data_IF_154624528772
#
_entry.id   IF_154624528772
#
_cell.length_a   1.000
_cell.length_b   1.000
_cell.length_c   1.000
_cell.angle_alpha   90.00
_cell.angle_beta   90.00
_cell.angle_gamma   90.00
#
_symmetry.space_group_name_H-M   'P 1'
#
loop_
_entity.id
_entity.type
_entity.pdbx_description
1 polymer ?
#
# COMPACT_ATOMS: atom_id res chain seq x y z
N UNK A 1 -12.50 -15.78 20.16
CA UNK A 1 -11.11 -16.25 19.75
C UNK A 1 -10.18 -15.31 19.53
N UNK A 2 -8.61 -15.24 19.60
CA UNK A 2 -7.80 -14.36 18.96
C UNK A 2 -7.76 -14.56 17.57
N UNK A 3 -7.62 -14.18 16.71
CA UNK A 3 -7.54 -14.07 15.46
C UNK A 3 -5.87 -14.48 15.24
N UNK A 4 -5.78 -15.70 14.13
CA UNK A 4 -4.45 -16.05 13.83
C UNK A 4 -3.50 -15.15 13.82
N UNK A 5 -2.32 -15.06 13.89
CA UNK A 5 -1.14 -14.67 13.32
C UNK A 5 -0.68 -14.74 12.49
N UNK A 6 -0.31 -14.78 11.23
CA UNK A 6 0.19 -15.22 9.56
C UNK A 6 1.51 -14.17 9.84
N UNK A 7 2.67 -15.12 9.79
CA UNK A 7 4.52 -14.56 10.20
C UNK A 7 4.74 -14.46 8.83
N UNK A 8 5.84 -13.51 8.37
CA UNK A 8 6.62 -13.35 7.09
C UNK A 8 7.69 -12.86 7.73
N UNK A 9 8.99 -14.02 7.12
CA UNK A 9 10.52 -13.53 7.25
C UNK A 9 11.19 -14.00 6.00
N UNK A 10 11.57 -12.29 5.48
CA UNK A 10 12.67 -12.62 4.80
C UNK A 10 14.22 -12.93 4.95
N UNK A 11 14.88 -13.11 3.63
CA UNK A 11 16.37 -13.67 4.33
C UNK A 11 17.06 -13.00 4.77
N UNK A 12 16.96 -11.48 4.91
CA UNK A 12 16.96 -10.67 5.77
C UNK A 12 17.00 -10.75 7.07
N UNK A 13 16.03 -11.24 7.66
CA UNK A 13 15.94 -11.34 9.01
C UNK A 13 14.90 -9.80 9.12
N UNK A 14 14.12 -9.20 8.29
CA UNK A 14 13.22 -8.66 8.94
C UNK A 14 11.87 -9.52 8.43
N UNK A 15 10.71 -9.13 9.69
CA UNK A 15 9.36 -9.86 9.90
C UNK A 15 8.60 -9.15 9.98
N UNK A 16 7.45 -9.69 9.55
CA UNK A 16 5.94 -9.15 9.64
C UNK A 16 4.97 -10.00 10.05
N UNK A 17 4.30 -9.60 11.13
CA UNK A 17 3.61 -10.76 12.45
C UNK A 17 2.07 -9.71 11.88
N UNK A 18 1.15 -10.34 10.61
CA UNK A 18 0.04 -10.01 9.88
C UNK A 18 -1.29 -10.49 10.61
N UNK A 19 -2.08 -9.77 11.40
CA UNK A 19 -3.47 -10.07 11.91
C UNK A 19 -4.08 -8.92 11.93
N UNK A 20 -5.58 -8.72 11.71
CA UNK A 20 -6.70 -8.15 11.88
C UNK A 20 -7.62 -8.25 13.33
N UNK A 21 -7.46 -7.32 14.02
CA UNK A 21 -7.41 -7.31 15.80
C UNK A 21 -9.27 -7.86 15.70
N UNK A 22 -9.67 -8.77 16.60
CA UNK A 22 -11.31 -8.45 16.83
C UNK A 22 -11.68 -7.17 17.66
N UNK A 23 -12.81 -6.90 17.42
CA UNK A 23 -14.07 -7.72 16.68
C UNK A 23 -14.17 -6.58 14.94
N UNK A 24 -13.17 -6.15 14.46
CA UNK A 24 -12.53 -5.30 13.37
C UNK A 24 -13.39 -6.26 12.26
N UNK A 25 -14.66 -6.65 11.35
CA UNK A 25 -14.71 -6.94 10.67
C UNK A 25 -15.18 -5.80 9.19
N UNK A 26 -15.65 -4.76 9.39
CA UNK A 26 -15.63 -3.84 8.33
C UNK A 26 -13.99 -3.09 8.31
N UNK A 27 -13.22 -2.92 6.91
CA UNK A 27 -12.09 -2.86 7.22
C UNK A 27 -11.60 -1.32 5.61
N UNK A 28 -10.98 -0.33 5.82
CA UNK A 28 -10.46 0.28 4.96
C UNK A 28 -9.15 -0.19 4.58
N UNK A 29 -8.50 -0.16 3.55
CA UNK A 29 -7.59 -0.17 2.76
C UNK A 29 -7.05 1.62 2.13
N UNK A 30 -6.33 2.18 2.18
CA UNK A 30 -5.55 3.37 1.01
C UNK A 30 -4.84 2.21 0.37
N UNK A 31 -4.93 2.37 -0.94
CA UNK A 31 -3.96 2.09 -2.12
C UNK A 31 -4.21 3.49 -3.01
N UNK A 32 -2.26 3.13 -3.38
CA UNK A 32 -1.92 4.52 -4.17
C UNK A 32 -1.50 3.90 -5.17
N UNK A 33 -1.89 2.47 -6.10
CA UNK A 33 -1.18 2.03 -7.12
C UNK A 33 0.34 1.35 -6.68
N UNK A 34 0.76 2.00 -6.05
CA UNK A 34 2.41 1.64 -5.65
C UNK A 34 2.46 -0.09 -5.52
N UNK A 35 3.37 -0.81 -5.08
CA UNK A 35 3.63 -2.00 -4.71
C UNK A 35 3.62 -1.88 -3.83
N UNK A 36 3.98 -1.39 -2.96
CA UNK A 36 3.61 -1.54 -1.09
C UNK A 36 1.91 -1.77 -0.98
N UNK A 37 1.04 -0.86 -1.49
CA UNK A 37 -0.20 -0.84 -0.83
C UNK A 37 -0.89 -1.82 -1.94
N UNK A 38 -0.62 -2.25 -2.96
CA UNK A 38 -0.72 -4.03 -3.75
C UNK A 38 -0.78 -4.80 -3.48
N UNK A 39 0.65 -5.34 -2.51
CA UNK A 39 0.58 -6.41 -2.33
C UNK A 39 0.10 -6.37 -0.54
N UNK A 40 -0.05 -5.35 -0.20
CA UNK A 40 -0.98 -5.50 1.01
C UNK A 40 -2.22 -5.65 1.05
N UNK A 41 -2.94 -5.42 0.12
CA UNK A 41 -4.13 -5.49 -0.22
C UNK A 41 -4.65 -7.12 -1.16
N UNK A 42 -3.32 -7.40 -1.73
CA UNK A 42 -3.22 -8.68 -1.55
C UNK A 42 -3.45 -9.96 -0.29
N UNK A 43 -2.76 -9.49 0.46
CA UNK A 43 -2.60 -9.78 1.99
C UNK A 43 -3.92 -9.61 2.89
N UNK A 44 -4.31 -8.87 2.81
CA UNK A 44 -5.45 -8.87 3.55
C UNK A 44 -6.91 -9.12 2.57
N UNK A 45 -6.57 -9.44 1.51
CA UNK A 45 -7.99 -10.34 1.08
C UNK A 45 -7.74 -11.81 1.31
N UNK A 46 -6.51 -12.22 1.37
CA UNK A 46 -6.26 -14.07 1.44
C UNK A 46 -6.11 -14.13 3.21
N UNK A 47 -6.00 -12.93 4.05
CA UNK A 47 -5.94 -13.38 5.33
C UNK A 47 -7.78 -13.10 5.54
N UNK A 48 -8.06 -12.42 5.27
CA UNK A 48 -10.04 -12.21 5.46
C UNK A 48 -10.69 -13.46 5.09
N UNK A 49 -10.35 -13.92 3.62
CA UNK A 49 -10.94 -15.31 2.96
C UNK A 49 -10.54 -16.41 4.01
N UNK A 50 -9.71 -16.59 4.34
CA UNK A 50 -9.29 -17.76 5.56
C UNK A 50 -9.87 -17.46 6.62
N UNK A 51 -9.52 -16.28 7.48
CA UNK A 51 -10.03 -15.97 8.95
C UNK A 51 -11.02 -15.37 9.28
N UNK A 52 -11.73 -14.78 8.26
CA UNK A 52 -13.13 -13.41 8.22
C UNK A 52 -13.54 -13.71 7.29
N UNK A 53 -14.45 -14.43 7.14
CA UNK A 53 -15.17 -14.89 5.63
C UNK A 53 -16.55 -13.85 5.21
N UNK A 54 -16.11 -13.34 6.52
CA UNK A 54 -17.54 -11.76 6.47
C UNK A 54 -17.47 -10.78 6.66
N UNK A 55 -15.65 -11.06 6.16
CA UNK A 55 -15.49 -9.11 5.99
C UNK A 55 -15.83 -8.52 4.87
N UNK A 56 -15.90 -6.99 5.21
CA UNK A 56 -16.54 -6.15 4.57
C UNK A 56 -15.40 -5.26 4.53
N UNK A 57 -14.81 -5.41 2.93
CA UNK A 57 -13.46 -4.88 2.38
C UNK A 57 -14.04 -3.38 1.54
N UNK A 58 -13.46 -2.44 1.89
CA UNK A 58 -13.52 -0.72 1.35
C UNK A 58 -12.22 -0.47 1.02
N UNK A 59 -11.86 0.13 -0.14
CA UNK A 59 -10.48 0.24 -0.72
C UNK A 59 -11.13 1.90 -0.80
N UNK A 60 -9.69 2.55 -0.55
CA UNK A 60 -10.00 4.41 -0.58
C UNK A 60 -8.34 4.81 -1.49
N UNK A 61 -8.65 5.55 -2.35
CA UNK A 61 -7.27 5.98 -3.32
C UNK A 61 -7.08 7.74 -2.85
N UNK A 62 -6.27 8.03 -2.50
CA UNK A 62 -6.09 9.38 -2.49
C UNK A 62 -5.38 9.69 -3.85
N UNK A 63 -6.01 10.63 -5.02
CA UNK A 63 -5.33 11.07 -5.97
C UNK A 63 -4.61 12.55 -5.67
N UNK A 64 -3.17 12.10 -5.87
CA UNK A 64 -2.53 13.43 -5.42
C UNK A 64 -2.05 14.47 -6.29
N UNK A 65 -2.07 15.86 -6.57
CA UNK A 65 -1.21 16.87 -7.20
C UNK A 65 -0.02 16.50 -7.84
N UNK A 66 0.81 15.90 -6.78
CA UNK A 66 2.67 15.44 -7.24
C UNK A 66 2.09 14.35 -8.00
N UNK A 67 1.50 13.68 -7.65
CA UNK A 67 1.25 12.44 -8.99
C UNK A 67 0.72 12.78 -9.73
N UNK A 68 0.37 14.11 -9.95
CA UNK A 68 -0.17 14.07 -11.53
C UNK A 68 -1.70 13.63 -11.67
N UNK A 69 -2.36 13.14 -10.48
CA UNK A 69 -3.90 12.49 -10.36
C UNK A 69 -3.21 11.06 -10.66
N UNK A 70 -2.41 10.51 -11.63
CA UNK A 70 -2.58 9.54 -12.13
C UNK A 70 -2.14 8.23 -11.23
N UNK A 71 -1.67 8.42 -9.79
CA UNK A 71 -2.08 7.40 -9.04
C UNK A 71 -3.56 6.73 -8.65
N UNK A 72 -4.33 7.20 -8.81
CA UNK A 72 -5.86 7.16 -9.28
C UNK A 72 -6.29 5.55 -10.02
N UNK A 73 -5.37 5.98 -11.56
CA UNK A 73 -5.57 5.41 -12.74
C UNK A 73 -4.45 3.89 -12.14
N UNK A 74 -3.64 4.20 -11.33
CA UNK A 74 -2.68 2.82 -11.17
C UNK A 74 -3.32 2.15 -10.05
N UNK A 75 -4.16 2.55 -9.05
CA UNK A 75 -4.72 2.19 -7.83
C UNK A 75 -6.10 1.54 -8.56
N UNK A 76 -6.60 1.96 -9.49
CA UNK A 76 -7.46 1.27 -9.90
C UNK A 76 -7.26 -0.09 -11.03
N UNK A 77 -6.04 -0.04 -11.46
CA UNK A 77 -5.48 -1.33 -12.36
C UNK A 77 -4.82 -1.73 -11.09
N UNK A 78 -4.54 -1.74 -10.34
CA UNK A 78 -4.26 -2.62 -9.34
C UNK A 78 -5.50 -3.35 -8.66
N UNK A 79 -6.10 -2.99 -8.28
CA UNK A 79 -7.61 -3.75 -7.97
C UNK A 79 -8.43 -4.48 -9.10
N UNK A 80 -8.77 -3.74 -9.91
CA UNK A 80 -8.92 -4.73 -11.38
C UNK A 80 -8.33 -5.93 -11.12
N UNK A 81 -7.24 -5.88 -11.24
CA UNK A 81 -5.69 -7.20 -11.42
C UNK A 81 -6.35 -7.80 -9.98
N UNK A 82 -6.02 -7.47 -9.00
CA UNK A 82 -6.27 -8.07 -7.87
C UNK A 82 -7.70 -8.67 -7.56
N UNK A 83 -8.87 -8.33 -8.22
CA UNK A 83 -10.01 -8.70 -8.08
C UNK A 83 -10.06 -10.06 -9.29
N UNK A 84 -9.43 -9.71 -10.58
CA UNK A 84 -9.45 -10.75 -11.62
C UNK A 84 -8.69 -12.19 -11.16
N UNK A 85 -7.67 -11.96 -10.31
CA UNK A 85 -6.87 -12.99 -9.64
C UNK A 85 -7.79 -13.80 -8.39
N UNK A 86 -8.01 -12.83 -8.18
CA UNK A 86 -9.03 -13.86 -6.12
C UNK A 86 -10.27 -13.81 -6.89
N UNK A 87 -10.84 -13.18 -7.85
CA UNK A 87 -12.23 -13.54 -7.46
C UNK A 87 -13.03 -12.94 -6.33
N UNK A 88 -12.44 -12.07 -5.58
CA UNK A 88 -12.74 -12.00 -4.14
C UNK A 88 -14.47 -11.14 -4.21
N UNK A 89 -15.70 -11.28 -3.68
CA UNK A 89 -16.42 -10.92 -3.06
C UNK A 89 -16.61 -10.03 -1.76
N UNK A 90 -15.33 -10.28 -1.39
CA UNK A 90 -15.35 -9.24 -0.13
C UNK A 90 -14.76 -7.36 -0.18
N UNK A 91 -14.63 -7.18 -1.57
CA UNK A 91 -14.30 -5.83 -1.63
C UNK A 91 -15.78 -5.50 -2.10
N UNK A 92 -16.39 -4.07 -1.18
CA UNK A 92 -17.79 -3.83 -1.37
C UNK A 92 -17.75 -2.53 -2.12
N UNK A 93 -16.76 -1.75 -1.87
CA UNK A 93 -16.34 -0.12 -2.46
C UNK A 93 -15.29 0.25 -2.67
N UNK A 94 -14.91 0.85 -3.68
CA UNK A 94 -13.83 1.63 -3.98
C UNK A 94 -14.27 3.41 -4.23
N UNK A 95 -13.84 3.89 -3.15
CA UNK A 95 -13.98 5.63 -3.44
C UNK A 95 -12.41 5.95 -3.41
N UNK A 96 -12.39 7.62 -4.56
CA UNK A 96 -11.44 7.81 -5.29
C UNK A 96 -11.51 9.35 -4.38
N UNK A 97 -10.84 9.87 -4.08
CA UNK A 97 -10.69 11.44 -3.73
C UNK A 97 -9.22 12.10 -3.72
N UNK A 98 -9.95 13.36 -4.88
CA UNK A 98 -8.88 14.24 -5.12
C UNK A 98 -8.35 15.17 -4.19
N UNK A 99 -6.97 14.70 -3.61
CA UNK A 99 -6.32 15.69 -2.97
C UNK A 99 -5.70 17.09 -3.09
N UNK A 100 -5.63 18.21 -2.08
CA UNK A 100 -5.26 19.59 -2.31
C UNK A 100 -3.82 19.10 -1.75
N UNK A 101 -3.00 20.00 -1.33
CA UNK A 101 -1.77 20.07 -0.71
C UNK A 101 -1.61 19.42 1.08
N UNK A 102 -3.36 19.23 1.29
CA UNK A 102 -3.33 19.29 2.67
C UNK A 102 -3.73 18.11 2.59
N UNK A 103 -2.97 16.81 2.21
CA UNK A 103 -3.45 15.50 1.80
C UNK A 103 -3.65 14.68 3.31
N UNK A 104 -2.64 15.11 4.38
CA UNK A 104 -2.92 14.31 5.74
C UNK A 104 -4.71 14.58 6.35
N UNK A 105 -4.93 15.53 6.48
CA UNK A 105 -6.46 16.21 6.84
C UNK A 105 -7.61 15.49 6.02
N UNK A 106 -7.19 15.94 4.38
CA UNK A 106 -8.39 15.41 3.79
C UNK A 106 -8.53 13.63 3.84
N UNK A 107 -7.58 12.94 4.20
CA UNK A 107 -7.31 11.52 4.49
C UNK A 107 -8.05 11.00 5.64
N UNK A 108 -7.82 11.72 6.55
CA UNK A 108 -8.99 11.93 7.84
C UNK A 108 -9.87 12.07 7.96
N UNK A 109 -10.59 13.26 7.12
CA UNK A 109 -11.96 13.35 6.67
C UNK A 109 -12.93 12.53 5.57
N UNK A 110 -11.64 11.57 4.74
CA UNK A 110 -12.36 10.20 4.05
C UNK A 110 -12.44 9.48 4.97
N UNK A 111 -11.54 9.21 6.17
CA UNK A 111 -11.54 7.75 7.02
C UNK A 111 -13.01 7.71 7.69
N UNK A 112 -13.04 9.29 7.94
CA UNK A 112 -14.32 9.69 9.29
C UNK A 112 -15.62 9.04 8.05
N UNK A 113 -15.39 9.54 6.91
CA UNK A 113 -16.78 9.46 5.99
C UNK A 113 -16.98 8.13 5.93
N UNK A 114 -15.97 7.53 5.61
CA UNK A 114 -15.82 6.10 5.41
C UNK A 114 -16.73 5.06 6.66
N UNK A 115 -16.24 5.58 8.07
CA UNK A 115 -16.59 5.11 9.25
C UNK A 115 -18.39 5.53 9.27
N UNK A 116 -19.35 6.39 9.41
CA UNK A 116 -19.89 6.86 9.02
C UNK A 116 -20.95 6.73 7.79
N UNK A 117 -20.59 6.29 6.88
CA UNK A 117 -21.58 5.64 5.67
C UNK A 117 -21.37 4.11 5.80
N UNK A 118 -20.26 3.63 6.47
CA UNK A 118 -20.21 1.57 6.35
C UNK A 118 -19.85 1.28 7.61
N UNK A 119 -19.64 1.91 8.76
CA UNK A 119 -19.19 1.77 9.79
C UNK A 119 -17.70 0.95 10.37
N UNK A 120 -16.67 1.23 8.87
CA UNK A 120 -15.61 0.91 9.46
C UNK A 120 -14.96 1.75 10.92
N UNK A 121 -13.85 0.44 11.11
CA UNK A 121 -13.40 0.97 12.78
C UNK A 121 -12.27 0.83 12.50
N UNK A 122 -11.25 -0.03 11.21
CA UNK A 122 -10.08 -0.54 10.90
C UNK A 122 -9.75 -0.24 9.80
N UNK A 123 -8.47 0.80 9.78
CA UNK A 123 -7.87 1.36 8.09
C UNK A 123 -6.41 0.48 8.44
N UNK A 124 -6.25 0.19 6.93
CA UNK A 124 -4.35 -0.20 6.31
C UNK A 124 -4.23 0.87 5.19
N UNK A 125 -2.87 0.81 5.47
CA UNK A 125 -1.48 1.78 4.71
C UNK A 125 -0.53 1.24 4.60
N UNK A 126 -0.13 1.38 3.49
CA UNK A 126 1.16 0.37 2.89
C UNK A 126 2.04 1.58 2.94
N UNK A 127 3.06 1.80 4.21
CA UNK A 127 3.73 2.74 4.19
C UNK A 127 5.11 1.33 4.72
N UNK A 128 6.47 1.69 4.18
CA UNK A 128 7.40 1.34 4.61
C UNK A 128 8.65 2.02 5.14
N UNK A 129 9.52 1.74 5.83
CA UNK A 129 10.51 2.07 6.45
C UNK A 129 11.26 2.57 5.12
N UNK A 130 12.17 3.65 5.42
CA UNK A 130 13.61 4.20 4.34
C UNK A 130 14.68 2.82 4.13
N UNK A 131 15.26 2.59 3.08
CA UNK A 131 16.37 1.56 2.93
C UNK A 131 17.38 1.89 4.36
N UNK A 132 18.47 1.17 4.17
CA UNK A 132 19.64 1.29 5.37
C UNK A 132 20.00 2.41 4.66
N UNK A 133 20.81 3.74 5.71
CA UNK A 133 21.05 5.19 5.12
C UNK A 133 22.64 4.82 4.28
N UNK A 134 23.57 3.93 4.20
CA UNK A 134 24.48 3.64 3.02
C UNK A 134 23.96 3.33 1.63
N UNK A 135 22.38 2.74 1.63
CA UNK A 135 21.68 2.83 0.35
C UNK A 135 21.31 3.74 -0.13
N UNK A 136 20.59 4.57 1.06
CA UNK A 136 20.16 5.88 0.73
C UNK A 136 21.15 6.53 -0.06
N UNK A 137 22.54 6.81 0.60
CA UNK A 137 23.23 7.49 -0.08
C UNK A 137 24.24 7.00 -1.45
N UNK A 138 23.84 5.46 -1.64
CA UNK A 138 24.23 4.92 -2.65
C UNK A 138 23.65 5.18 -3.99
N UNK A 139 22.15 5.30 -3.55
CA UNK A 139 20.88 5.97 -4.55
C UNK A 139 20.82 7.27 -4.83
N UNK A 140 21.83 7.64 -4.48
CA UNK A 140 21.79 9.32 -4.42
C UNK A 140 20.24 10.10 -4.05
N UNK A 141 19.48 9.10 -3.11
CA UNK A 141 18.24 9.46 -2.31
C UNK A 141 17.94 10.37 -1.52
N UNK A 142 16.79 10.72 -1.13
CA UNK A 142 16.50 11.46 0.13
C UNK A 142 16.07 10.79 1.33
N UNK A 143 16.94 10.44 2.13
CA UNK A 143 16.21 10.16 3.41
C UNK A 143 14.72 11.16 3.62
N UNK A 144 13.88 10.45 3.88
CA UNK A 144 12.49 10.85 3.59
C UNK A 144 12.16 10.64 5.40
N UNK A 145 11.80 11.41 6.05
CA UNK A 145 11.51 10.76 7.60
C UNK A 145 9.46 10.57 7.52
N UNK A 146 10.04 8.91 7.32
CA UNK A 146 8.96 8.16 6.91
C UNK A 146 8.64 7.82 8.34
N UNK A 147 7.71 8.45 9.21
CA UNK A 147 7.54 8.18 10.86
C UNK A 147 8.70 7.13 11.52
N UNK A 148 9.45 7.22 11.47
CA UNK A 148 10.64 6.31 11.98
C UNK A 148 10.66 6.58 13.68
N UNK A 149 10.01 6.19 14.20
CA UNK A 149 9.81 6.16 15.32
C UNK A 149 8.53 5.41 16.41
N UNK A 150 7.68 4.59 15.87
CA UNK A 150 6.82 3.69 15.97
C UNK A 150 7.19 2.71 16.03
N UNK A 151 7.70 1.96 16.78
CA UNK A 151 8.20 0.03 16.76
C UNK A 151 6.82 -0.56 16.41
N UNK A 152 7.00 -1.47 16.61
CA UNK A 152 6.17 -2.61 16.35
C UNK A 152 4.56 -2.67 16.09
N UNK A 153 3.65 -2.71 15.21
CA UNK A 153 2.21 -2.69 15.31
C UNK A 153 1.84 -1.53 15.68
N UNK A 154 1.80 -0.29 15.98
CA UNK A 154 1.30 0.53 16.57
C UNK A 154 -0.38 0.69 15.89
N UNK A 155 -1.22 0.14 16.38
CA UNK A 155 -2.34 0.23 16.13
C UNK A 155 -2.62 1.87 16.97
N UNK A 156 -2.88 2.96 16.04
CA UNK A 156 -3.05 4.51 16.29
C UNK A 156 -4.36 4.99 16.17
N UNK A 157 -4.87 5.42 17.19
CA UNK A 157 -6.39 5.87 16.70
C UNK A 157 -6.48 7.37 16.13
N UNK A 158 -6.35 7.86 14.85
CA UNK A 158 -5.86 9.28 14.72
C UNK A 158 -7.55 9.90 14.51
N UNK A 159 -8.65 9.25 13.99
CA UNK A 159 -10.34 9.59 14.04
C UNK A 159 -10.42 8.82 15.24
N UNK A 160 -11.45 9.49 15.84
CA UNK A 160 -12.43 8.99 16.90
C UNK A 160 -13.29 7.44 16.49
N UNK A 161 -12.69 6.22 16.94
CA UNK A 161 -13.26 5.33 16.70
C UNK A 161 -12.86 4.41 15.06
N UNK A 162 -11.66 4.87 14.65
CA UNK A 162 -11.02 4.17 13.99
C UNK A 162 -9.13 4.01 14.25
N UNK A 163 -8.62 2.68 14.35
CA UNK A 163 -7.81 1.97 14.64
C UNK A 163 -7.01 1.89 13.02
N UNK A 164 -5.95 2.41 12.86
CA UNK A 164 -5.15 3.01 11.78
C UNK A 164 -3.66 2.09 11.74
N UNK A 165 -3.12 0.93 10.80
CA UNK A 165 -2.42 0.08 11.33
C UNK A 165 -1.33 0.25 9.66
N UNK A 166 -0.13 0.07 10.11
CA UNK A 166 0.38 0.16 9.03
C UNK A 166 1.68 -0.77 9.47
N UNK A 167 1.30 -2.13 8.50
CA UNK A 167 2.28 -3.17 8.99
C UNK A 167 3.57 -3.70 8.71
N UNK A 168 3.77 -2.25 7.15
CA UNK A 168 4.63 -2.64 6.55
C UNK A 168 5.73 -1.43 7.11
N UNK A 169 5.67 -0.80 8.23
CA UNK A 169 6.18 0.67 8.63
C UNK A 169 7.80 0.34 9.36
N UNK A 170 7.96 -0.50 9.62
CA UNK A 170 8.98 -1.19 10.52
C UNK A 170 10.20 -2.23 9.70
N UNK A 171 9.76 -2.51 8.08
CA UNK A 171 10.16 -2.84 7.19
C UNK A 171 10.57 -2.40 5.47
N UNK A 172 11.74 -2.54 5.29
CA UNK A 172 12.33 -1.86 3.92
C UNK A 172 11.37 -2.43 2.55
N UNK A 173 12.00 -2.07 1.69
CA UNK A 173 10.94 -1.85 0.21
C UNK A 173 11.71 -3.31 0.47
N UNK A 174 12.67 -3.98 0.31
CA UNK A 174 13.49 -5.82 0.48
C UNK A 174 12.16 -6.64 0.69
N UNK A 175 11.38 -6.60 2.29
CA UNK A 175 10.63 -7.38 2.84
C UNK A 175 9.63 -7.48 1.47
N UNK A 176 9.17 -6.45 0.78
CA UNK A 176 7.77 -5.94 0.01
C UNK A 176 8.12 -7.16 -1.24
N UNK A 177 9.50 -6.79 -1.50
CA UNK A 177 10.30 -7.61 -2.68
C UNK A 177 9.92 -9.30 -2.34
N UNK A 178 10.07 -9.54 -1.21
CA UNK A 178 9.61 -11.17 -0.28
C UNK A 178 8.41 -11.19 -0.81
N UNK A 179 7.36 -10.48 -0.14
CA UNK A 179 6.20 -11.03 -0.09
C UNK A 179 5.57 -11.24 -1.70
N UNK A 180 6.05 -10.40 -2.85
CA UNK A 180 5.87 -10.73 -3.96
C UNK A 180 6.63 -11.86 -5.11
N UNK A 181 7.15 -12.51 -4.59
CA UNK A 181 7.89 -13.77 -4.90
C UNK A 181 7.05 -14.46 -3.71
N UNK A 182 6.91 -14.82 -2.64
CA UNK A 182 6.50 -15.08 -1.76
C UNK A 182 4.86 -15.83 -1.99
N UNK A 183 4.18 -15.20 -2.27
CA UNK A 183 2.57 -15.08 -2.95
C UNK A 183 2.95 -15.51 -4.53
N UNK A 184 3.84 -15.40 -5.22
CA UNK A 184 3.87 -15.83 -6.67
C UNK A 184 3.47 -14.66 -7.45
N UNK A 185 3.49 -13.29 -6.85
CA UNK A 185 3.16 -12.13 -7.65
C UNK A 185 3.65 -11.50 -8.21
N UNK A 186 5.42 -11.97 -8.68
CA UNK A 186 6.52 -10.72 -9.48
C UNK A 186 6.42 -10.85 -10.89
N UNK A 187 5.38 -11.61 -11.82
CA UNK A 187 4.94 -12.04 -12.99
C UNK A 187 3.09 -11.45 -13.18
N UNK A 188 2.39 -11.36 -11.72
CA UNK A 188 1.34 -11.52 -12.20
C UNK A 188 0.53 -9.88 -11.25
N UNK A 189 0.87 -9.13 -10.58
CA UNK A 189 0.42 -8.41 -9.89
C UNK A 189 1.39 -7.29 -9.87
N UNK A 190 2.99 -7.63 -9.77
CA UNK A 190 3.80 -6.55 -9.82
C UNK A 190 3.86 -5.11 -11.11
N UNK A 191 3.23 -6.10 -11.86
CA UNK A 191 3.68 -4.97 -13.52
C UNK A 191 2.65 -3.94 -13.57
N UNK A 192 1.30 -4.42 -12.82
CA UNK A 192 0.72 -3.60 -12.37
C UNK A 192 0.71 -2.58 -11.67
N UNK A 193 1.96 -2.46 -10.74
CA UNK A 193 2.08 -1.68 -9.90
C UNK A 193 3.09 0.04 -10.39
N UNK A 194 2.90 1.07 -9.72
CA UNK A 194 3.61 1.87 -9.93
C UNK A 194 4.53 2.98 -9.04
N UNK A 195 5.62 2.90 -8.73
CA UNK A 195 6.59 3.72 -8.08
C UNK A 195 6.77 5.24 -8.52
N UNK A 196 7.04 5.11 -9.66
CA UNK A 196 7.37 6.84 -9.83
C UNK A 196 6.65 7.58 -10.23
N UNK A 197 7.05 9.16 -9.59
CA UNK A 197 6.66 9.90 -8.99
C UNK A 197 6.95 11.28 -10.71
N UNK A 198 7.88 10.83 -11.14
CA UNK A 198 8.11 12.38 -11.97
C UNK A 198 7.35 12.07 -13.37
N UNK A 199 7.09 12.72 -13.11
CA UNK A 199 5.68 13.59 -14.61
C UNK A 199 6.84 14.16 -15.75
N UNK A 200 7.70 15.18 -15.30
CA UNK A 200 8.49 15.79 -15.83
C UNK A 200 9.06 15.39 -17.37
N UNK A 201 9.50 14.11 -16.90
CA UNK A 201 10.18 13.36 -17.93
C UNK A 201 10.45 12.73 -18.87
N UNK A 202 8.97 11.93 -19.06
CA UNK A 202 7.78 11.73 -20.11
C UNK A 202 7.34 12.34 -20.65
N UNK A 203 7.33 12.19 -22.24
CA UNK A 203 6.57 12.81 -23.54
C UNK A 203 5.68 12.41 -23.30
N UNK A 204 4.76 13.93 -22.53
CA UNK A 204 3.38 13.85 -22.42
C UNK A 204 2.44 13.21 -24.00
N UNK A 205 2.67 13.08 -24.90
CA UNK A 205 2.21 13.21 -26.42
C UNK A 205 2.07 11.74 -26.73
N UNK A 206 2.69 10.48 -25.50
CA UNK A 206 2.74 9.27 -25.99
C UNK A 206 1.90 8.82 -24.62
N UNK A 207 0.76 8.03 -24.92
CA UNK A 207 -0.45 7.20 -24.11
C UNK A 207 0.86 6.18 -23.20
N UNK A 208 1.56 5.46 -23.86
CA UNK A 208 2.92 4.52 -23.10
C UNK A 208 3.27 4.87 -22.09
N UNK A 209 3.26 6.33 -21.77
CA UNK A 209 4.39 6.91 -21.00
C UNK A 209 3.71 6.92 -19.46
N UNK A 210 2.13 7.41 -19.57
CA UNK A 210 1.63 6.78 -18.42
C UNK A 210 2.01 5.18 -17.58
N UNK A 211 2.09 3.97 -18.69
CA UNK A 211 2.74 2.79 -18.08
C UNK A 211 4.30 2.35 -17.97
N UNK A 212 5.01 3.68 -18.02
CA UNK A 212 6.85 2.86 -17.72
C UNK A 212 6.92 4.05 -16.17
N UNK A 213 7.95 3.41 -16.19
CA UNK A 213 8.71 3.94 -15.09
C UNK A 213 9.96 4.53 -15.62
N UNK A 214 10.34 5.75 -14.84
CA UNK A 214 11.53 6.81 -15.52
C UNK A 214 13.44 5.79 -15.33
N UNK A 215 13.05 5.24 -14.33
CA UNK A 215 14.20 4.31 -13.91
C UNK A 215 15.28 5.23 -13.16
N UNK A 216 14.99 6.64 -13.08
CA UNK A 216 15.73 7.42 -12.25
C UNK A 216 15.60 7.97 -11.00
N UNK A 217 14.13 7.91 -11.07
CA UNK A 217 13.62 8.77 -9.67
C UNK A 217 14.17 8.00 -8.50
N UNK A 218 13.94 9.05 -7.38
CA UNK A 218 14.26 7.53 -6.14
C UNK A 218 13.57 6.58 -5.61
N UNK A 219 12.32 6.60 -6.49
CA UNK A 219 10.90 5.68 -6.06
C UNK A 219 11.59 4.43 -6.99
N UNK A 220 11.74 4.85 -8.72
CA UNK A 220 12.60 3.88 -9.23
C UNK A 220 14.27 2.81 -9.07
N UNK A 221 14.93 4.00 -8.55
CA UNK A 221 15.84 3.23 -7.98
C UNK A 221 15.62 2.71 -6.40
N UNK A 222 14.57 3.05 -5.59
CA UNK A 222 14.67 1.75 -4.80
C UNK A 222 13.85 1.14 -4.99
N UNK A 223 13.21 0.90 -6.20
CA UNK A 223 12.32 -0.02 -6.38
C UNK A 223 13.19 -1.22 -7.24
N UNK A 224 14.32 -0.94 -8.11
CA UNK A 224 15.14 -1.30 -8.60
C UNK A 224 16.43 -1.98 -7.46
N UNK A 225 16.39 -1.59 -6.74
CA UNK A 225 17.51 -2.50 -5.50
C UNK A 225 16.94 -3.27 -5.11
N UNK A 226 15.51 -3.06 -4.65
CA UNK A 226 14.33 -4.03 -3.79
C UNK A 226 14.34 -5.29 -4.50
N UNK A 227 13.77 -5.19 -5.58
CA UNK A 227 13.07 -6.03 -6.70
C UNK A 227 14.08 -6.82 -7.61
N UNK A 228 15.15 -6.31 -7.93
CA UNK A 228 15.96 -6.33 -9.37
C UNK A 228 15.58 -5.51 -10.55
N UNK A 229 14.14 -5.02 -10.74
CA UNK A 229 13.86 -4.61 -11.59
C UNK A 229 12.86 -2.97 -11.02
N UNK A 230 12.56 -2.45 -12.17
CA UNK A 230 11.53 -1.37 -12.14
C UNK A 230 10.15 -1.52 -12.88
#
# INVERSE_FOLDING_TARGET
MKRPIETYTDSFGQTIEFTIPEPHNKICINISGGADSAILLWMLIQYCEKHIPDAELHVITSANPIKGWYNAKWSTSVLDKVLHLTGTKLIKSHYTFYSTDQIRSELDEVEKMQQDLHGITFTLHGTTQNPPMEIVELLEGRYEPRDAGHGRMIIREYVPGITRWTPLMEVDKRMVAYLYKHFDMMETLFPYTRSCEQEARHNKDEPSWMMTHCGECWWCKERKWAFGRV
#
